data_IF_728141892611
#
_entry.id   IF_728141892611
#
_cell.length_a   1.000
_cell.length_b   1.000
_cell.length_c   1.000
_cell.angle_alpha   90.00
_cell.angle_beta   90.00
_cell.angle_gamma   90.00
#
_symmetry.space_group_name_H-M   'P 1'
#
loop_
_entity.id
_entity.type
_entity.pdbx_description
1 polymer ?
#
# COMPACT_ATOMS: atom_id res chain seq x y z
N UNK A 1 -3.79 5.94 3.30
CA UNK A 1 -3.68 4.84 4.13
C UNK A 1 -3.58 4.32 2.91
N UNK A 2 -3.79 2.64 3.55
CA UNK A 2 -3.34 1.70 2.22
C UNK A 2 -4.10 2.22 0.96
N UNK A 3 -5.30 2.31 0.77
CA UNK A 3 -5.69 2.96 -0.85
C UNK A 3 -5.19 4.28 -1.37
N UNK A 4 -5.03 5.48 -0.54
CA UNK A 4 -4.47 6.48 -1.05
C UNK A 4 -2.86 5.84 -1.94
N UNK A 5 -2.33 4.69 -1.47
CA UNK A 5 -1.24 4.42 -2.15
C UNK A 5 -1.00 3.93 -3.66
N UNK A 6 -2.25 4.10 -4.07
CA UNK A 6 -2.89 3.56 -5.50
C UNK A 6 -2.59 4.87 -6.30
N UNK A 7 -2.15 6.22 -5.88
CA UNK A 7 -1.97 7.48 -6.63
C UNK A 7 -0.32 7.68 -6.72
N UNK A 8 0.50 6.59 -5.34
CA UNK A 8 1.83 7.47 -5.35
C UNK A 8 2.66 6.88 -6.84
N UNK A 9 3.26 7.51 -7.76
CA UNK A 9 3.85 7.27 -9.13
C UNK A 9 5.19 6.90 -8.57
N UNK A 10 5.65 7.14 -7.28
CA UNK A 10 6.97 6.78 -7.17
C UNK A 10 7.24 6.17 -5.67
N UNK A 11 7.58 4.51 -5.85
CA UNK A 11 8.04 4.21 -4.29
C UNK A 11 9.72 4.73 -4.13
N UNK A 12 9.54 5.09 -2.51
CA UNK A 12 11.00 5.61 -1.88
C UNK A 12 12.02 4.55 -1.23
N UNK A 13 11.56 3.48 -1.12
CA UNK A 13 11.93 1.79 -0.08
C UNK A 13 11.03 0.70 -0.84
N UNK A 14 11.78 -0.07 -0.45
CA UNK A 14 11.10 -1.56 -0.50
C UNK A 14 11.73 -1.96 -2.27
N UNK A 15 10.98 -2.98 -2.79
CA UNK A 15 10.89 -3.72 -4.03
C UNK A 15 10.41 -2.97 -4.91
N UNK A 16 9.30 -2.16 -4.61
CA UNK A 16 8.49 -0.83 -5.32
C UNK A 16 9.22 -0.12 -5.70
N UNK A 17 10.49 0.26 -4.49
CA UNK A 17 11.65 1.22 -6.19
C UNK A 17 12.41 0.77 -6.96
N UNK A 18 11.98 -0.41 -7.37
CA UNK A 18 12.78 -0.70 -8.76
C UNK A 18 12.26 -0.80 -9.77
N UNK A 19 10.95 -0.23 -9.88
CA UNK A 19 9.80 -0.10 -10.85
C UNK A 19 9.42 1.39 -11.19
N UNK A 20 8.72 1.70 -12.45
CA UNK A 20 8.55 2.96 -12.55
C UNK A 20 6.48 3.22 -12.39
N UNK A 21 6.93 4.42 -12.41
CA UNK A 21 5.12 5.03 -12.31
C UNK A 21 4.09 4.03 -12.90
N UNK A 22 4.36 3.98 -14.30
CA UNK A 22 3.47 2.96 -14.97
C UNK A 22 2.96 1.37 -14.05
N UNK A 23 4.15 0.96 -13.14
CA UNK A 23 3.52 0.03 -13.03
C UNK A 23 3.49 -0.31 -11.33
N UNK A 24 3.35 1.16 -10.71
CA UNK A 24 2.74 1.77 -9.03
C UNK A 24 1.71 2.01 -9.27
N UNK A 25 1.37 2.97 -10.25
CA UNK A 25 -0.12 3.83 -10.12
C UNK A 25 -0.96 2.86 -10.76
N UNK A 26 -2.40 2.70 -9.78
CA UNK A 26 -3.78 2.24 -9.47
C UNK A 26 -3.19 1.11 -8.44
N UNK A 27 -2.12 0.98 -8.09
CA UNK A 27 -1.65 -0.26 -7.54
C UNK A 27 -1.39 0.17 -5.84
N UNK A 28 -1.94 -0.45 -5.08
CA UNK A 28 -2.24 0.20 -3.73
C UNK A 28 -0.75 -1.05 -3.08
N UNK A 29 0.13 0.04 -2.05
CA UNK A 29 1.47 -0.87 -1.92
C UNK A 29 0.49 -2.25 -0.76
N UNK A 30 1.18 -3.02 -0.98
CA UNK A 30 0.85 -4.59 -0.37
C UNK A 30 1.15 -4.88 0.97
N UNK A 31 2.30 -3.70 1.46
CA UNK A 31 2.72 -3.30 2.95
C UNK A 31 1.36 -2.87 3.63
N UNK A 32 1.18 -1.90 3.04
CA UNK A 32 -0.04 -0.75 3.70
C UNK A 32 -1.49 -1.60 3.65
N UNK A 33 -1.55 -2.26 2.73
CA UNK A 33 -3.23 -3.20 2.81
C UNK A 33 -2.88 -4.08 3.79
N UNK A 34 -1.66 -4.72 4.18
CA UNK A 34 -1.87 -5.72 5.25
C UNK A 34 -1.91 -5.40 6.76
N UNK A 35 -1.19 -4.11 6.90
CA UNK A 35 -1.49 -3.01 7.95
C UNK A 35 -3.31 -2.79 8.26
N UNK A 36 -3.56 -1.96 6.90
CA UNK A 36 -5.22 -2.13 7.11
C UNK A 36 -6.06 -3.02 7.60
N UNK A 37 -6.09 -4.36 7.09
CA UNK A 37 -6.14 -5.61 7.26
C UNK A 37 -6.07 -6.07 8.90
N UNK A 38 -5.12 -5.50 9.65
CA UNK A 38 -4.67 -6.03 10.86
C UNK A 38 -5.43 -4.64 11.94
N UNK A 39 -5.26 -3.68 11.38
CA UNK A 39 -6.40 -2.59 11.90
C UNK A 39 -8.28 -3.15 11.79
N UNK A 40 -8.35 -3.32 10.72
CA UNK A 40 -9.67 -4.08 10.45
C UNK A 40 -9.88 -5.55 11.21
N UNK A 41 -9.11 -6.28 11.63
CA UNK A 41 -9.37 -6.87 12.28
C UNK A 41 -9.25 -6.87 13.94
N UNK A 42 -8.26 -6.01 14.55
CA UNK A 42 -8.44 -5.30 15.33
C UNK A 42 -9.76 -4.75 15.85
N UNK A 43 -10.48 -4.26 15.37
CA UNK A 43 -11.72 -3.34 15.25
C UNK A 43 -12.34 -4.13 15.57
N UNK A 44 -12.95 -5.29 14.89
CA UNK A 44 -13.46 -6.05 15.08
C UNK A 44 -13.70 -7.07 16.42
N UNK A 45 -12.44 -6.93 17.11
CA UNK A 45 -12.44 -7.85 18.57
C UNK A 45 -12.60 -6.63 19.55
N UNK A 46 -12.88 -5.16 19.24
CA UNK A 46 -13.45 -4.22 20.40
C UNK A 46 -14.89 -4.09 20.25
#
# INVERSE_FOLDING_TARGET
GAEATRAMTRARAGRAAYVGARDLEGSPDPGAVAVARVFEALARLA
#
